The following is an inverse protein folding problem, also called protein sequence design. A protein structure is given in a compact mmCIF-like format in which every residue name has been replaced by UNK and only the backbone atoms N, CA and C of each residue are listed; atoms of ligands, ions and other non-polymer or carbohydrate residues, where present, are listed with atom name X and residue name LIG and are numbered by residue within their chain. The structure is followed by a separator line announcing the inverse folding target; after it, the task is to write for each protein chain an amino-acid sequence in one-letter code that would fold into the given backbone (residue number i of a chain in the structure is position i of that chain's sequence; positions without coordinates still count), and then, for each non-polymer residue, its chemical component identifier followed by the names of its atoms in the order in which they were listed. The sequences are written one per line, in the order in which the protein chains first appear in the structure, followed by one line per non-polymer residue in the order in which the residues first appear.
data_IF_545600363026
#
_entry.id   IF_545600363026
#
_cell.length_a   1.000
_cell.length_b   1.000
_cell.length_c   1.000
_cell.angle_alpha   90.00
_cell.angle_beta   90.00
_cell.angle_gamma   90.00
#
_symmetry.space_group_name_H-M   'P 1'
#
loop_
_entity.id
_entity.type
_entity.pdbx_description
1 polymer ?
#
# COMPACT_ATOMS: atom_id res chain seq x y z
N UNK A 1 24.78 34.41 12.88
CA UNK A 1 24.03 35.05 13.43
C UNK A 1 22.25 34.62 13.68
N UNK A 2 21.62 34.49 14.49
CA UNK A 2 20.36 33.64 14.19
C UNK A 2 19.30 34.87 13.73
N UNK A 3 18.67 34.21 12.48
CA UNK A 3 17.56 34.60 11.58
C UNK A 3 16.75 35.51 12.53
N UNK A 4 16.80 36.42 12.56
CA UNK A 4 15.54 37.60 13.62
C UNK A 4 14.11 37.21 13.14
N UNK A 5 13.17 37.07 14.18
CA UNK A 5 11.67 36.90 13.87
C UNK A 5 11.04 37.58 12.41
N UNK A 6 11.41 38.70 12.26
CA UNK A 6 11.25 39.79 11.01
C UNK A 6 11.43 38.77 9.40
N UNK A 7 12.67 38.51 9.79
CA UNK A 7 13.35 37.73 8.62
C UNK A 7 12.71 36.34 7.85
N UNK A 8 12.50 35.65 9.13
CA UNK A 8 11.96 34.64 9.32
C UNK A 8 10.55 34.78 8.84
N UNK A 9 9.96 35.57 9.08
CA UNK A 9 8.51 36.07 8.71
C UNK A 9 8.71 36.40 6.52
N UNK A 10 9.48 36.88 6.21
CA UNK A 10 9.78 37.68 4.96
C UNK A 10 9.75 36.00 4.61
N UNK A 11 10.54 35.31 4.49
CA UNK A 11 10.61 33.93 4.46
C UNK A 11 9.96 32.81 4.16
N UNK A 12 8.98 33.33 5.00
CA UNK A 12 7.46 32.10 5.09
C UNK A 12 6.55 33.04 4.26
N UNK A 13 6.06 34.49 4.03
CA UNK A 13 5.88 34.48 3.07
C UNK A 13 6.60 34.55 1.72
N UNK A 14 7.62 34.67 1.37
CA UNK A 14 8.02 34.43 0.20
C UNK A 14 7.57 32.78 -0.30
N UNK A 15 7.99 31.69 0.30
CA UNK A 15 7.82 30.14 0.77
C UNK A 15 6.08 30.16 -0.09
N UNK A 16 5.25 30.87 0.78
CA UNK A 16 3.57 30.70 0.74
C UNK A 16 3.43 31.03 -0.66
N UNK A 17 3.72 32.26 -0.86
CA UNK A 17 3.63 33.01 -2.60
C UNK A 17 4.07 32.11 -3.77
N UNK A 18 5.45 31.71 -3.32
CA UNK A 18 5.96 30.83 -4.57
C UNK A 18 5.02 29.40 -4.47
N UNK A 19 5.05 29.11 -3.03
CA UNK A 19 3.95 27.62 -3.61
C UNK A 19 2.78 27.65 -3.73
N UNK A 20 1.99 28.88 -3.53
CA UNK A 20 0.56 29.13 -4.27
C UNK A 20 0.70 29.27 -5.74
N UNK A 21 1.91 30.30 -5.93
CA UNK A 21 2.29 30.43 -7.58
C UNK A 21 2.56 28.97 -8.47
N UNK A 22 3.03 27.50 -7.59
CA UNK A 22 3.72 26.75 -8.62
C UNK A 22 2.43 25.90 -8.60
N UNK A 23 1.38 25.34 -7.29
CA UNK A 23 0.46 24.64 -7.11
C UNK A 23 -0.76 25.38 -7.56
N UNK A 24 -1.44 25.10 -8.85
CA UNK A 24 -2.63 25.77 -9.66
C UNK A 24 -3.97 24.97 -9.10
N UNK A 25 -3.46 23.15 -8.95
CA UNK A 25 -4.44 22.73 -8.92
C UNK A 25 -5.02 22.55 -8.10
N UNK A 26 -6.87 22.40 -7.82
CA UNK A 26 -7.70 22.87 -7.22
C UNK A 26 -7.58 21.36 -5.90
N UNK A 27 -7.21 20.33 -6.64
CA UNK A 27 -7.25 19.49 -6.12
C UNK A 27 -6.56 18.82 -4.49
N UNK A 28 -5.33 20.01 -5.63
CA UNK A 28 -4.10 20.31 -4.05
C UNK A 28 -4.15 20.91 -2.92
N UNK A 29 -5.15 21.81 -3.31
CA UNK A 29 -5.30 22.90 -2.01
C UNK A 29 -5.16 22.17 -0.61
N UNK A 30 -5.77 20.92 -0.61
CA UNK A 30 -5.44 20.33 0.63
C UNK A 30 -4.69 20.12 1.64
N UNK A 31 -3.58 19.91 0.63
CA UNK A 31 -2.26 20.14 1.58
C UNK A 31 -0.93 21.35 1.16
N UNK A 32 -1.29 22.37 0.50
CA UNK A 32 -0.29 23.24 -0.28
C UNK A 32 0.13 24.35 1.13
N UNK A 33 -0.25 24.24 2.79
CA UNK A 33 -0.24 24.69 3.56
C UNK A 33 1.38 23.63 4.39
N UNK A 34 0.93 22.49 4.30
CA UNK A 34 1.30 21.19 4.84
C UNK A 34 3.39 21.65 3.72
N UNK A 35 3.15 21.64 2.55
CA UNK A 35 4.24 22.16 1.65
C UNK A 35 5.11 23.00 2.24
N UNK A 36 4.37 24.34 2.15
CA UNK A 36 5.10 25.17 3.31
C UNK A 36 5.91 25.18 4.31
N UNK A 37 5.12 24.55 5.12
CA UNK A 37 5.91 23.75 6.35
C UNK A 37 6.88 23.02 6.12
N UNK A 38 6.66 22.48 5.46
CA UNK A 38 7.90 21.25 5.03
C UNK A 38 9.11 22.26 4.35
N UNK A 39 9.28 22.65 3.41
CA UNK A 39 9.98 23.56 2.55
C UNK A 39 10.30 24.18 4.17
N UNK A 40 10.27 24.90 4.66
CA UNK A 40 10.16 26.33 5.87
C UNK A 40 11.46 25.18 6.56
N UNK A 41 10.92 24.32 7.21
CA UNK A 41 11.73 23.01 7.96
C UNK A 41 12.53 22.54 7.36
N UNK A 42 12.58 22.06 6.11
CA UNK A 42 14.24 22.11 5.02
C UNK A 42 15.32 22.78 5.16
N UNK A 43 14.14 24.16 4.78
CA UNK A 43 15.25 25.16 4.80
C UNK A 43 15.83 25.64 6.03
N UNK A 44 15.40 25.47 6.77
CA UNK A 44 15.62 25.69 8.16
C UNK A 44 16.56 24.54 8.91
N UNK A 45 16.43 23.35 8.70
CA UNK A 45 17.61 22.35 8.98
C UNK A 45 18.54 22.72 8.15
N UNK A 46 19.01 23.24 6.90
CA UNK A 46 20.05 23.41 5.95
C UNK A 46 20.82 24.72 6.92
N UNK A 47 20.30 25.52 7.97
CA UNK A 47 20.96 26.98 8.25
C UNK A 47 20.93 28.27 7.13
N UNK A 48 19.78 27.74 6.10
CA UNK A 48 19.34 28.53 4.83
C UNK A 48 19.37 29.59 5.27
N UNK A 49 18.38 29.74 6.21
CA UNK A 49 17.81 31.61 6.67
C UNK A 49 18.92 32.26 7.12
N UNK A 50 20.23 31.57 7.72
CA UNK A 50 21.05 32.56 8.14
C UNK A 50 22.64 32.66 7.63
N UNK A 51 22.87 32.07 6.63
CA UNK A 51 23.51 31.81 5.44
C UNK A 51 23.35 32.73 3.82
N UNK A 52 21.53 33.28 3.88
CA UNK A 52 21.28 33.76 3.18
C UNK A 52 20.48 35.32 3.20
N UNK A 53 21.18 36.19 2.55
CA UNK A 53 20.28 37.15 3.17
C UNK A 53 19.35 38.07 1.96
N UNK A 54 18.78 38.97 1.99
CA UNK A 54 17.94 39.74 1.13
C UNK A 54 18.58 41.31 0.68
N UNK A 55 20.10 41.12 0.90
CA UNK A 55 20.75 42.54 0.25
C UNK A 55 20.84 43.20 -0.62
N UNK A 56 20.60 42.16 -1.87
CA UNK A 56 20.87 42.42 -3.18
C UNK A 56 19.42 42.07 -3.66
N UNK A 57 19.10 42.82 -5.02
CA UNK A 57 18.53 42.01 -6.17
C UNK A 57 18.84 40.91 -6.46
N UNK A 58 20.12 40.91 -7.13
CA UNK A 58 20.99 39.34 -7.82
C UNK A 58 20.35 37.95 -6.29
N UNK A 59 20.93 38.19 -5.16
CA UNK A 59 20.76 37.22 -3.68
C UNK A 59 19.71 37.18 -4.08
N UNK A 60 18.22 38.01 -3.90
CA UNK A 60 17.12 37.92 -4.16
C UNK A 60 16.96 36.85 -5.29
N UNK A 61 16.93 36.92 -5.95
CA UNK A 61 16.68 35.97 -7.41
C UNK A 61 17.37 34.83 -7.13
N UNK A 62 18.37 34.94 -6.64
CA UNK A 62 19.34 33.15 -6.26
C UNK A 62 18.29 32.76 -5.31
N UNK A 63 18.04 33.50 -4.01
CA UNK A 63 17.24 32.95 -3.13
C UNK A 63 15.83 32.11 -3.87
N UNK A 64 14.81 33.01 -4.52
CA UNK A 64 13.75 33.13 -4.94
C UNK A 64 13.59 31.54 -5.60
N UNK A 65 14.54 31.09 -6.48
CA UNK A 65 15.14 30.09 -7.38
C UNK A 65 15.62 28.87 -6.67
N UNK A 66 15.92 29.37 -5.75
CA UNK A 66 16.70 27.77 -4.42
C UNK A 66 15.15 27.67 -3.55
N UNK A 67 14.50 28.48 -3.31
CA UNK A 67 13.22 28.38 -2.55
C UNK A 67 11.97 27.40 -3.86
N UNK A 68 11.82 28.15 -4.86
CA UNK A 68 11.36 27.75 -5.95
C UNK A 68 11.54 26.03 -5.93
N UNK A 69 13.09 25.64 -6.15
CA UNK A 69 13.60 24.24 -5.88
C UNK A 69 13.09 23.20 -5.37
N UNK A 70 13.06 23.84 -3.72
CA UNK A 70 12.72 23.44 -2.42
C UNK A 70 11.58 22.83 -2.66
N UNK A 71 10.39 24.22 -2.95
CA UNK A 71 8.95 23.93 -3.09
C UNK A 71 8.54 23.23 -4.21
N UNK A 72 9.60 22.61 -5.30
CA UNK A 72 9.06 21.55 -6.73
C UNK A 72 9.40 20.20 -5.74
N UNK A 73 10.50 19.95 -5.31
CA UNK A 73 11.11 19.09 -4.23
C UNK A 73 9.64 18.36 -3.26
N UNK A 74 9.33 18.99 -2.63
CA UNK A 74 8.51 19.01 -0.98
C UNK A 74 7.15 18.55 -1.90
N UNK A 75 6.86 19.46 -3.09
CA UNK A 75 5.41 19.10 -3.88
C UNK A 75 5.74 17.46 -4.71
N UNK A 76 6.88 17.58 -4.90
CA UNK A 76 6.93 15.75 -5.53
C UNK A 76 6.84 14.92 -4.55
N UNK A 77 7.26 14.99 -3.48
CA UNK A 77 7.46 14.00 -2.47
C UNK A 77 6.44 14.19 -1.84
N UNK A 78 5.22 15.07 -1.65
CA UNK A 78 4.01 15.32 -1.26
C UNK A 78 2.97 14.45 -2.28
N UNK A 79 3.16 14.67 -3.68
CA UNK A 79 2.26 13.84 -4.61
C UNK A 79 2.67 12.63 -4.66
N UNK A 80 3.72 12.21 -3.92
CA UNK A 80 4.57 10.19 -3.77
C UNK A 80 3.45 9.73 -2.86
N UNK A 81 3.52 11.05 -1.55
CA UNK A 81 3.13 10.28 -0.29
C UNK A 81 1.42 10.15 -0.89
N UNK A 82 0.93 10.97 -1.08
CA UNK A 82 -0.40 10.97 -1.69
C UNK A 82 -1.19 9.75 -2.99
N UNK A 83 0.02 9.31 -2.90
CA UNK A 83 -0.27 8.43 -4.54
C UNK A 83 -0.70 9.00 -5.66
N UNK A 84 -0.33 10.20 -5.88
CA UNK A 84 -0.43 10.99 -7.34
C UNK A 84 0.39 10.25 -8.33
N UNK A 85 2.02 10.59 -7.69
CA UNK A 85 2.61 10.04 -9.01
C UNK A 85 4.18 9.53 -8.21
N UNK A 86 4.45 8.30 -8.95
CA UNK A 86 5.78 7.19 -8.55
C UNK A 86 6.74 8.10 -9.40
N UNK A 87 8.17 7.20 -8.94
CA UNK A 87 9.35 7.53 -9.50
C UNK A 87 9.45 6.26 -10.69
N UNK A 88 9.99 7.06 -11.88
CA UNK A 88 9.96 5.66 -13.06
C UNK A 88 11.49 4.82 -11.95
N UNK A 89 11.16 3.66 -13.17
CA UNK A 89 12.38 3.04 -12.88
C UNK A 89 13.66 3.56 -14.07
N UNK A 90 15.24 2.90 -14.08
CA UNK A 90 15.86 3.50 -15.21
C UNK A 90 15.45 3.02 -16.56
N UNK A 91 15.01 2.11 -16.51
CA UNK A 91 14.20 1.37 -17.53
C UNK A 91 13.15 2.34 -18.53
N UNK A 92 11.99 2.68 -17.80
CA UNK A 92 10.92 3.45 -18.00
C UNK A 92 11.55 4.96 -18.10
N UNK A 93 12.07 5.20 -17.43
CA UNK A 93 13.34 6.73 -17.53
C UNK A 93 13.45 7.11 -18.82
N UNK A 94 14.34 5.89 -19.46
CA UNK A 94 14.60 5.86 -20.74
C UNK A 94 13.90 6.07 -21.35
N UNK A 95 13.17 5.42 -21.39
CA UNK A 95 12.16 4.99 -22.65
C UNK A 95 11.24 6.41 -22.82
N UNK A 96 10.25 6.74 -21.64
CA UNK A 96 9.78 7.92 -21.81
C UNK A 96 10.33 9.55 -21.85
N UNK A 97 11.91 9.51 -21.03
CA UNK A 97 12.59 10.55 -21.36
C UNK A 97 12.15 11.59 -19.68
N UNK A 98 11.05 11.15 -19.17
CA UNK A 98 10.45 11.50 -17.69
C UNK A 98 11.17 11.02 -16.30
N UNK A 99 11.48 11.07 -15.67
CA UNK A 99 11.59 11.13 -13.96
C UNK A 99 10.81 10.54 -13.32
N UNK A 100 9.24 10.92 -13.30
CA UNK A 100 8.33 10.78 -12.50
C UNK A 100 7.19 10.68 -13.81
N UNK A 101 5.97 9.67 -13.28
CA UNK A 101 4.49 9.46 -14.06
C UNK A 101 3.62 9.34 -12.91
N UNK A 102 2.17 10.56 -13.42
CA UNK A 102 1.48 10.22 -12.77
C UNK A 102 0.37 9.23 -12.76
N UNK A 103 0.10 8.65 -11.01
CA UNK A 103 -0.43 7.18 -11.36
C UNK A 103 -1.85 7.93 -11.77
N UNK A 104 -1.81 7.07 -12.98
CA UNK A 104 -3.18 6.77 -13.20
C UNK A 104 -4.36 6.36 -12.74
N UNK A 105 -5.06 6.82 -12.28
CA UNK A 105 -5.86 6.05 -11.13
C UNK A 105 -7.32 5.96 -12.27
N UNK A 106 -7.24 4.70 -12.91
CA UNK A 106 -7.97 4.65 -14.00
C UNK A 106 -9.70 4.38 -13.22
N UNK A 107 -10.64 5.08 -13.11
CA UNK A 107 -12.24 4.86 -12.39
C UNK A 107 -12.01 3.68 -12.95
N UNK A 108 -12.70 2.89 -11.65
CA UNK A 108 -13.37 1.15 -12.09
C UNK A 108 -14.31 1.76 -12.86
N UNK A 109 -14.45 1.71 -13.95
CA UNK A 109 -15.25 1.44 -15.52
C UNK A 109 -14.69 0.27 -16.00
N UNK A 110 -14.89 -0.59 -15.98
CA UNK A 110 -15.04 -1.81 -16.81
C UNK A 110 -13.87 -2.32 -16.94
N UNK A 111 -12.65 -2.60 -15.80
CA UNK A 111 -11.61 -3.15 -16.60
C UNK A 111 -11.80 -4.10 -17.26
N UNK A 112 -11.02 -4.48 -18.34
CA UNK A 112 -10.82 -5.14 -19.36
C UNK A 112 -9.95 -6.90 -18.78
N UNK A 113 -10.90 -8.13 -18.83
CA UNK A 113 -10.63 -8.62 -17.43
C UNK A 113 -9.94 -9.20 -18.01
N UNK A 114 -8.37 -9.35 -18.71
CA UNK A 114 -7.34 -9.51 -19.16
C UNK A 114 -6.06 -8.99 -18.32
N UNK A 115 -6.26 -8.04 -17.45
CA UNK A 115 -5.28 -7.45 -16.51
C UNK A 115 -5.20 -7.67 -14.85
N UNK A 116 -6.72 -8.47 -14.57
CA UNK A 116 -6.43 -9.19 -13.69
C UNK A 116 -6.36 -10.43 -13.87
N UNK A 117 -5.60 -10.56 -14.65
CA UNK A 117 -4.58 -12.27 -14.56
C UNK A 117 -3.89 -12.41 -13.72
N UNK A 118 -4.29 -13.00 -12.71
CA UNK A 118 -3.09 -13.78 -11.39
C UNK A 118 -1.96 -13.60 -12.27
N UNK A 119 -0.69 -13.51 -11.05
CA UNK A 119 0.57 -13.16 -11.87
C UNK A 119 0.85 -14.88 -12.62
N UNK A 120 0.93 -14.87 -13.50
CA UNK A 120 1.35 -16.07 -14.14
C UNK A 120 2.71 -16.43 -13.71
N UNK A 121 2.68 -17.96 -13.14
CA UNK A 121 3.79 -18.96 -12.27
C UNK A 121 4.51 -18.82 -13.75
N UNK A 122 5.92 -18.08 -13.50
CA UNK A 122 6.68 -17.82 -14.26
C UNK A 122 7.46 -18.65 -14.85
N UNK A 123 8.03 -19.43 -13.69
CA UNK A 123 8.78 -21.04 -13.90
C UNK A 123 7.98 -22.12 -13.08
N UNK A 124 8.66 -23.56 -13.80
CA UNK A 124 8.20 -24.85 -13.15
C UNK A 124 8.17 -24.99 -11.52
N UNK A 125 9.26 -24.50 -10.78
CA UNK A 125 9.59 -24.42 -9.74
C UNK A 125 8.73 -23.35 -8.60
N UNK A 126 8.34 -22.18 -9.18
CA UNK A 126 7.10 -21.13 -8.82
C UNK A 126 5.97 -22.38 -8.50
N UNK A 127 5.58 -23.30 -9.66
CA UNK A 127 4.35 -23.84 -10.26
C UNK A 127 4.54 -25.14 -8.81
N UNK A 128 5.14 -25.75 -8.60
CA UNK A 128 5.66 -26.66 -7.53
C UNK A 128 5.20 -25.97 -6.21
N UNK A 129 6.11 -24.71 -5.78
CA UNK A 129 6.22 -24.29 -4.53
C UNK A 129 4.71 -23.87 -3.88
N UNK A 130 3.80 -23.56 -5.62
CA UNK A 130 2.26 -23.04 -5.35
C UNK A 130 1.64 -24.35 -4.65
N UNK A 131 1.91 -25.44 -5.09
CA UNK A 131 1.02 -26.46 -5.29
C UNK A 131 1.52 -27.03 -3.70
N UNK A 132 2.96 -27.24 -3.23
CA UNK A 132 3.36 -27.28 -1.96
C UNK A 132 2.71 -26.59 -0.64
N UNK A 133 2.86 -25.36 -1.40
CA UNK A 133 1.98 -24.31 -0.11
C UNK A 133 0.80 -24.98 0.20
N UNK A 134 0.17 -24.40 -0.95
CA UNK A 134 -1.79 -25.02 -0.67
C UNK A 134 -1.54 -26.51 -0.07
N UNK A 135 -0.86 -27.20 -0.66
CA UNK A 135 -0.80 -28.99 0.65
C UNK A 135 -0.18 -28.54 1.78
N UNK A 136 0.72 -27.71 2.35
CA UNK A 136 1.10 -27.49 3.48
C UNK A 136 -0.40 -26.76 4.45
N UNK A 137 -0.57 -25.99 3.99
CA UNK A 137 -1.81 -25.46 4.46
C UNK A 137 -3.40 -26.32 4.49
N UNK A 138 -3.34 -26.96 3.76
CA UNK A 138 -4.46 -27.87 3.52
C UNK A 138 -4.58 -29.37 4.87
N UNK A 139 -2.77 -29.49 5.01
CA UNK A 139 -2.03 -30.47 5.78
C UNK A 139 -2.86 -29.87 7.61
N UNK A 140 -1.96 -29.23 7.52
CA UNK A 140 -1.96 -28.14 8.67
C UNK A 140 -3.23 -27.86 9.06
N UNK A 141 -4.04 -27.37 8.78
CA UNK A 141 -5.64 -27.09 8.79
C UNK A 141 -6.29 -28.72 8.79
N UNK A 142 -6.13 -29.67 8.41
CA UNK A 142 -6.94 -31.09 8.46
C UNK A 142 -6.37 -31.28 9.84
N UNK A 143 -5.03 -31.48 10.05
CA UNK A 143 -4.61 -32.04 11.41
C UNK A 143 -5.25 -30.87 13.05
N UNK A 144 -5.28 -29.90 12.73
CA UNK A 144 -5.95 -28.84 13.67
C UNK A 144 -7.78 -29.24 13.51
N UNK A 145 -8.02 -29.53 12.67
CA UNK A 145 -9.62 -29.73 12.45
C UNK A 145 -10.30 -31.37 13.31
N UNK A 146 -8.79 -32.04 13.29
CA UNK A 146 -9.45 -33.25 13.58
C UNK A 146 -9.40 -33.44 15.50
N UNK A 147 -9.05 -32.38 15.89
CA UNK A 147 -9.14 -31.99 17.68
C UNK A 147 -10.13 -31.35 17.86
N UNK A 148 -11.30 -30.94 17.02
CA UNK A 148 -12.04 -30.04 17.10
C UNK A 148 -13.32 -31.31 17.25
N UNK A 149 -13.85 -31.84 18.51
CA UNK A 149 -14.87 -32.43 18.47
C UNK A 149 -16.50 -32.00 18.18
N UNK A 150 -16.68 -30.25 18.28
CA UNK A 150 -17.66 -29.78 17.87
C UNK A 150 -18.03 -30.08 16.17
N UNK A 151 -19.35 -30.34 16.21
CA UNK A 151 -19.39 -30.89 14.63
C UNK A 151 -19.87 -29.34 13.93
N UNK A 152 -20.36 -28.55 14.72
CA UNK A 152 -20.80 -26.87 13.56
C UNK A 152 -19.46 -25.87 13.93
N UNK A 153 -18.78 -26.20 14.33
CA UNK A 153 -17.34 -25.60 14.56
C UNK A 153 -16.69 -25.77 13.79
N UNK A 154 -16.34 -27.22 13.26
CA UNK A 154 -15.58 -27.82 12.60
C UNK A 154 -16.08 -27.14 11.19
N UNK A 155 -17.67 -27.54 10.74
CA UNK A 155 -18.35 -26.62 9.56
C UNK A 155 -18.13 -25.29 9.82
N UNK A 156 -18.48 -24.56 10.55
CA UNK A 156 -18.08 -23.32 10.15
C UNK A 156 -16.37 -22.63 10.00
N UNK A 157 -15.47 -23.68 10.82
CA UNK A 157 -13.77 -23.30 10.32
C UNK A 157 -13.77 -23.57 8.98
N UNK A 158 -14.56 -24.69 8.28
CA UNK A 158 -14.13 -24.93 6.70
C UNK A 158 -14.61 -24.11 6.09
N UNK A 159 -15.46 -24.07 6.15
CA UNK A 159 -16.83 -22.62 5.64
C UNK A 159 -15.77 -21.66 6.05
N UNK A 160 -15.93 -20.79 6.82
CA UNK A 160 -14.91 -19.91 6.79
C UNK A 160 -13.48 -19.81 5.92
N UNK A 161 -12.60 -21.12 5.97
CA UNK A 161 -11.63 -21.00 5.90
C UNK A 161 -11.37 -20.59 4.26
N UNK A 162 -12.18 -22.05 4.06
CA UNK A 162 -11.48 -22.83 2.36
C UNK A 162 -13.11 -21.82 1.79
N UNK A 163 -14.30 -21.45 1.76
CA UNK A 163 -14.99 -21.23 1.35
C UNK A 163 -15.96 -19.94 1.41
N UNK A 164 -15.46 -19.06 1.93
CA UNK A 164 -15.84 -18.16 2.38
C UNK A 164 -16.78 -17.03 1.52
N UNK A 165 -15.90 -16.90 0.48
CA UNK A 165 -16.47 -15.85 -0.77
C UNK A 165 -17.68 -16.85 -1.21
N UNK A 166 -17.87 -17.81 -0.84
CA UNK A 166 -19.42 -18.42 -1.91
C UNK A 166 -20.57 -18.40 -0.63
N UNK A 167 -20.33 -17.41 0.29
CA UNK A 167 -21.42 -17.42 1.48
C UNK A 167 -22.17 -15.97 1.18
N UNK A 168 -21.32 -14.71 0.61
CA UNK A 168 -21.69 -13.89 0.61
C UNK A 168 -22.13 -13.26 1.99
N UNK A 169 -21.75 -13.41 3.00
CA UNK A 169 -21.78 -13.41 4.46
C UNK A 169 -20.59 -13.02 5.12
N UNK A 170 -21.30 -11.71 6.16
CA UNK A 170 -19.94 -11.38 6.84
C UNK A 170 -20.00 -12.26 8.07
N UNK A 171 -18.38 -12.84 8.80
CA UNK A 171 -17.96 -14.04 9.74
C UNK A 171 -19.10 -14.25 10.29
N UNK A 172 -19.76 -13.06 10.96
CA UNK A 172 -20.85 -13.44 12.61
C UNK A 172 -22.25 -14.00 11.48
N UNK A 173 -22.28 -13.28 10.67
CA UNK A 173 -23.70 -14.22 9.57
C UNK A 173 -23.74 -15.49 9.30
N UNK A 174 -22.62 -15.83 9.14
CA UNK A 174 -21.95 -17.14 8.32
C UNK A 174 -21.86 -18.01 9.94
N UNK A 175 -21.80 -17.83 10.71
CA UNK A 175 -21.08 -18.79 11.96
C UNK A 175 -22.90 -19.16 12.48
N UNK A 176 -24.10 -17.65 12.27
CA UNK A 176 -24.97 -18.42 12.63
C UNK A 176 -25.75 -18.88 11.60
N UNK A 177 -25.79 -18.88 10.43
CA UNK A 177 -26.27 -19.38 8.95
C UNK A 177 -26.27 -21.32 9.06
N UNK A 178 -24.42 -21.63 9.68
CA UNK A 178 -24.37 -23.08 9.81
C UNK A 178 -24.77 -23.13 11.09
N UNK A 179 -25.16 -22.28 11.99
CA UNK A 179 -26.01 -23.11 13.45
C UNK A 179 -24.59 -23.02 14.53
N UNK A 180 -23.57 -22.22 14.00
CA UNK A 180 -22.60 -22.17 15.34
C UNK A 180 -23.00 -20.79 16.14
N UNK A 181 -23.10 -21.67 17.47
CA UNK A 181 -23.44 -20.48 18.15
C UNK A 181 -22.31 -20.45 19.16
N UNK A 182 -21.66 -19.50 19.04
CA UNK A 182 -20.70 -18.55 19.65
C UNK A 182 -20.90 -17.36 19.84
N UNK A 183 -20.33 -17.32 21.16
CA UNK A 183 -20.26 -15.77 21.65
C UNK A 183 -19.37 -14.45 20.78
N UNK A 184 -17.93 -15.16 19.89
CA UNK A 184 -16.97 -14.38 19.45
C UNK A 184 -16.58 -15.38 18.43
N UNK A 185 -17.02 -15.84 17.27
CA UNK A 185 -16.50 -16.57 16.20
C UNK A 185 -15.49 -16.60 15.62
N UNK A 186 -15.16 -15.09 15.08
CA UNK A 186 -14.06 -13.90 14.71
C UNK A 186 -13.24 -14.30 15.19
N UNK A 187 -13.33 -13.80 16.78
CA UNK A 187 -11.75 -14.20 17.10
C UNK A 187 -11.61 -15.79 17.18
N UNK A 188 -12.28 -16.71 17.39
CA UNK A 188 -12.11 -18.09 17.53
C UNK A 188 -11.52 -18.45 16.39
N UNK A 189 -12.08 -17.93 15.00
CA UNK A 189 -11.60 -18.38 13.45
C UNK A 189 -10.18 -17.98 13.55
N UNK A 190 -10.01 -16.23 14.24
CA UNK A 190 -8.37 -15.87 14.53
C UNK A 190 -7.85 -16.56 14.87
N UNK A 191 -7.77 -17.20 16.01
CA UNK A 191 -6.65 -18.18 17.25
C UNK A 191 -6.56 -19.13 15.89
N UNK A 192 -7.99 -19.78 15.66
CA UNK A 192 -7.52 -20.80 14.61
C UNK A 192 -6.58 -20.60 13.23
N UNK A 193 -6.75 -19.92 13.12
CA UNK A 193 -5.87 -19.07 11.67
C UNK A 193 -4.34 -18.88 11.80
N UNK A 194 -3.84 -18.68 13.28
CA UNK A 194 -3.08 -18.21 13.84
C UNK A 194 -2.03 -19.90 14.31
N UNK A 195 -2.91 -20.54 14.54
CA UNK A 195 -2.31 -22.08 14.81
C UNK A 195 -1.74 -22.74 13.19
N UNK A 196 -2.66 -22.73 12.26
CA UNK A 196 -2.43 -22.83 11.12
C UNK A 196 -1.29 -22.59 10.80
N UNK A 197 -0.91 -21.32 10.93
CA UNK A 197 -0.11 -19.98 10.54
C UNK A 197 1.44 -20.90 11.00
N UNK A 198 1.64 -20.93 12.32
CA UNK A 198 2.22 -21.65 12.92
C UNK A 198 3.08 -23.06 12.72
N UNK A 199 1.89 -24.26 12.11
CA UNK A 199 2.58 -24.92 11.87
C UNK A 199 2.99 -24.93 10.11
N UNK A 200 2.71 -23.72 9.18
CA UNK A 200 3.17 -24.09 7.81
C UNK A 200 4.57 -22.74 8.11
N UNK A 201 4.35 -22.26 9.18
CA UNK A 201 6.06 -21.37 9.02
C UNK A 201 7.08 -21.91 8.82
N UNK A 202 7.35 -23.19 9.63
CA UNK A 202 8.48 -24.11 8.92
C UNK A 202 8.74 -23.86 7.38
N UNK A 203 8.49 -24.33 6.64
CA UNK A 203 7.44 -24.24 5.35
C UNK A 203 7.95 -23.05 4.46
N UNK A 204 7.99 -22.24 5.31
CA UNK A 204 8.54 -20.70 4.70
C UNK A 204 6.90 -19.82 4.37
N UNK A 205 5.44 -20.47 4.67
CA UNK A 205 4.25 -19.92 4.51
C UNK A 205 3.52 -20.12 5.88
N UNK A 206 3.46 -18.22 5.67
CA UNK A 206 2.59 -17.77 6.41
C UNK A 206 0.86 -17.15 5.94
N UNK A 207 0.44 -17.32 6.95
CA UNK A 207 -0.80 -17.62 6.76
C UNK A 207 -1.78 -16.55 7.72
N UNK A 208 -2.51 -15.14 6.93
CA UNK A 208 -2.91 -13.85 7.60
C UNK A 208 -3.93 -13.91 7.30
N UNK A 209 -4.59 -14.07 6.08
CA UNK A 209 -5.51 -13.66 5.58
C UNK A 209 -5.50 -15.11 4.30
N UNK A 210 -6.60 -16.34 5.45
CA UNK A 210 -6.34 -17.45 4.46
C UNK A 210 -8.14 -17.15 3.40
N UNK A 211 -9.01 -16.73 3.24
CA UNK A 211 -9.91 -16.52 2.30
C UNK A 211 -9.26 -15.83 0.64
N UNK A 212 -8.36 -14.91 0.79
CA UNK A 212 -7.26 -14.15 -0.17
C UNK A 212 -6.58 -14.79 -0.60
N UNK A 213 -5.46 -15.84 0.40
CA UNK A 213 -4.76 -16.16 0.10
C UNK A 213 -4.71 -18.18 -0.36
N UNK A 214 -6.17 -18.50 0.15
CA UNK A 214 -6.19 -19.43 -0.68
C UNK A 214 -6.91 -19.57 -2.02
N UNK A 215 -8.17 -18.71 -1.99
CA UNK A 215 -8.41 -18.21 -3.61
C UNK A 215 -6.96 -18.24 -4.32
N UNK A 216 -6.08 -17.20 -3.95
CA UNK A 216 -5.20 -16.73 -4.75
C UNK A 216 -4.19 -18.07 -5.72
N UNK A 217 -3.82 -19.18 -4.39
CA UNK A 217 -3.50 -20.51 -4.79
C UNK A 217 -4.06 -21.51 -5.89
N UNK A 218 -5.64 -21.65 -5.56
CA UNK A 218 -5.91 -22.38 -6.21
C UNK A 218 -6.29 -21.62 -7.49
N UNK A 219 -6.66 -20.30 -8.01
CA UNK A 219 -6.33 -19.72 -8.91
C UNK A 219 -5.04 -20.15 -9.68
N UNK A 220 -4.20 -19.71 -9.27
CA UNK A 220 -2.65 -20.40 -9.59
C UNK A 220 -2.51 -21.19 -10.12
N UNK A 221 -3.07 -22.90 -9.61
CA UNK A 221 -2.80 -23.72 -9.85
C UNK A 221 -3.59 -24.51 -10.56
N UNK A 222 -5.18 -23.65 -11.01
CA UNK A 222 -6.61 -23.50 -12.19
C UNK A 222 -5.49 -22.92 -13.49
N UNK A 223 -5.14 -22.07 -13.25
CA UNK A 223 -4.28 -21.57 -14.53
C UNK A 223 -3.31 -21.90 -15.07
N UNK A 224 -2.60 -23.02 -14.55
CA UNK A 224 -1.11 -23.43 -14.91
C UNK A 224 -1.41 -24.85 -15.63
N UNK A 225 -2.55 -25.43 -14.62
CA UNK A 225 -3.03 -27.03 -15.28
C UNK A 225 -3.85 -26.49 -16.59
N UNK A 226 -4.53 -25.75 -16.55
CA UNK A 226 -5.11 -25.28 -17.87
C UNK A 226 -4.15 -25.07 -19.07
N UNK A 227 -2.98 -25.30 -18.71
CA UNK A 227 -1.99 -24.88 -20.08
C UNK A 227 -1.55 -26.24 -20.53
N UNK A 228 -1.12 -27.22 -19.57
CA UNK A 228 -0.63 -28.48 -19.59
C UNK A 228 -1.51 -29.49 -20.69
#
# INVERSE_FOLDING_TARGET
MRANNKELAEYLLLIKKITSWKIKSPDHKGFVDDIVQEVFLKLFKQNFFDENKFESEDERKMITSYISQAVHSCYLDQLKVLGFNRRLTKAESESSGNKYENIQNNQIEDTCESEIALSQVESPEQYIFVKEAYQWIKRCFDKLLLNISNFDRREFFEAAFWSFNEYDLPLNKLAVHIGYSSSNPTQELKRFIDKVSLCTQPHGVVVTNPHEQIQFLRELIDHSEART
#
